data_IF_927804020679
#
_entry.id   IF_927804020679
#
_cell.length_a   1.000
_cell.length_b   1.000
_cell.length_c   1.000
_cell.angle_alpha   90.00
_cell.angle_beta   90.00
_cell.angle_gamma   90.00
#
_symmetry.space_group_name_H-M   'P 1'
#
loop_
_entity.id
_entity.type
_entity.pdbx_description
1 polymer ?
#
# COMPACT_ATOMS: atom_id res chain seq x y z
N UNK A 1 -9.78 -7.60 30.80
CA UNK A 1 -9.42 -5.90 29.89
C UNK A 1 -8.52 -6.49 28.95
N UNK A 2 -8.69 -5.56 27.79
CA UNK A 2 -7.06 -5.96 26.86
C UNK A 2 -6.33 -5.65 27.04
N UNK A 3 -5.10 -6.42 26.86
CA UNK A 3 -3.50 -6.28 27.51
C UNK A 3 -2.85 -5.90 26.43
N UNK A 4 -3.23 -6.06 25.29
CA UNK A 4 -2.57 -5.27 24.43
C UNK A 4 -2.59 -3.58 23.74
N UNK A 5 -4.09 -3.39 24.27
CA UNK A 5 -4.21 -1.94 24.49
C UNK A 5 -3.46 -1.46 26.18
N UNK A 6 -2.47 -1.86 26.53
CA UNK A 6 -1.86 -1.19 27.54
C UNK A 6 -0.62 -1.24 27.22
N UNK A 7 -0.06 -1.56 26.07
CA UNK A 7 1.38 -1.48 25.45
C UNK A 7 1.85 -0.29 25.24
N UNK A 8 2.85 0.59 24.90
CA UNK A 8 3.35 1.95 24.69
C UNK A 8 2.73 2.09 23.25
N UNK A 9 2.31 2.91 22.66
CA UNK A 9 1.94 3.37 21.28
C UNK A 9 3.18 2.97 20.16
N UNK A 10 4.00 3.08 20.45
CA UNK A 10 5.40 2.58 20.01
C UNK A 10 5.22 1.37 19.22
N UNK A 11 5.13 0.26 20.74
CA UNK A 11 4.98 -1.04 20.21
C UNK A 11 3.58 -1.40 19.42
N UNK A 12 2.75 -0.69 19.87
CA UNK A 12 1.48 -1.19 18.89
C UNK A 12 1.37 -0.97 17.91
N UNK A 13 2.47 0.52 16.68
CA UNK A 13 2.58 0.64 15.59
C UNK A 13 3.30 -0.32 15.40
N UNK A 14 4.49 -0.59 15.80
CA UNK A 14 5.47 -2.23 15.62
C UNK A 14 4.69 -3.09 14.74
N UNK A 15 3.85 -3.50 16.00
CA UNK A 15 2.82 -4.81 15.89
C UNK A 15 2.00 -4.58 14.21
N UNK A 16 1.56 -3.46 13.83
CA UNK A 16 0.94 -3.45 12.64
C UNK A 16 1.73 -3.15 11.56
N UNK A 17 3.35 -2.63 11.31
CA UNK A 17 4.02 -2.60 10.84
C UNK A 17 4.34 -4.15 10.42
N UNK A 18 4.49 -5.05 11.53
CA UNK A 18 4.65 -6.69 11.72
C UNK A 18 3.76 -7.16 10.93
N UNK A 19 2.89 -6.58 10.42
CA UNK A 19 1.31 -7.62 10.66
C UNK A 19 0.97 -7.52 8.84
N UNK A 20 1.69 -6.37 7.82
CA UNK A 20 2.69 -6.32 6.55
C UNK A 20 1.11 -6.27 5.68
N UNK A 21 0.30 -7.09 5.92
CA UNK A 21 -1.52 -7.28 5.17
C UNK A 21 -2.32 -6.74 5.46
N UNK A 22 -3.11 -6.00 4.90
CA UNK A 22 -4.44 -5.17 5.27
C UNK A 22 -5.20 -6.42 5.34
N UNK A 23 -5.34 -8.03 5.41
CA UNK A 23 -6.20 -8.98 6.10
C UNK A 23 -6.07 -9.41 7.34
N UNK A 24 -4.40 -9.37 7.72
CA UNK A 24 -4.06 -9.61 8.83
C UNK A 24 -4.14 -8.33 10.00
N UNK A 25 -3.75 -7.19 9.76
CA UNK A 25 -4.50 -6.01 10.32
C UNK A 25 -5.62 -6.04 10.69
N UNK A 26 -6.61 -5.98 10.08
CA UNK A 26 -7.97 -5.77 10.16
C UNK A 26 -8.52 -6.97 10.47
N UNK A 27 -7.57 -8.32 11.03
CA UNK A 27 -7.46 -9.76 11.77
C UNK A 27 -7.67 -9.20 13.33
N UNK A 28 -6.48 -8.37 13.34
CA UNK A 28 -5.97 -7.79 14.81
C UNK A 28 -7.13 -6.86 15.43
N UNK A 29 -8.04 -6.02 14.53
CA UNK A 29 -8.79 -5.40 14.64
C UNK A 29 -10.39 -5.64 14.98
N UNK A 30 -10.46 -6.84 14.24
CA UNK A 30 -11.73 -7.72 14.33
C UNK A 30 -11.52 -8.05 15.99
N UNK A 31 -10.05 -8.50 16.68
CA UNK A 31 -10.06 -9.51 17.37
C UNK A 31 -9.62 -8.58 18.98
N UNK A 32 -9.28 -7.41 18.88
CA UNK A 32 -9.08 -6.36 19.42
C UNK A 32 -9.63 -4.47 19.19
N UNK A 33 -10.44 -4.42 19.42
CA UNK A 33 -11.33 -3.51 18.52
C UNK A 33 -10.59 -1.64 18.73
N UNK A 34 -10.42 -1.76 20.61
CA UNK A 34 -9.53 -0.62 20.88
C UNK A 34 -7.87 -0.29 20.10
N UNK A 35 -7.93 -1.24 18.94
CA UNK A 35 -6.78 -1.26 18.29
C UNK A 35 -7.04 -0.06 17.39
N UNK A 36 -8.17 -0.23 16.47
CA UNK A 36 -8.52 0.88 15.36
C UNK A 36 -8.49 2.38 15.43
N UNK A 37 -8.44 2.90 16.60
CA UNK A 37 -8.46 4.33 17.12
C UNK A 37 -6.74 4.31 16.23
N UNK A 38 -5.99 3.66 17.29
CA UNK A 38 -4.48 3.39 17.12
C UNK A 38 -3.86 3.62 15.31
N UNK A 39 -4.77 2.41 14.98
CA UNK A 39 -4.26 2.71 13.67
C UNK A 39 -4.88 3.73 13.13
N UNK A 40 -5.93 4.02 12.98
CA UNK A 40 -5.71 5.23 12.19
C UNK A 40 -5.48 6.49 12.25
N UNK A 41 -5.07 7.07 13.57
CA UNK A 41 -4.14 7.95 14.23
C UNK A 41 -2.69 7.67 13.63
N UNK A 42 -2.39 6.53 13.73
CA UNK A 42 -0.85 6.60 13.32
C UNK A 42 -0.63 5.77 11.65
N UNK A 43 -1.56 5.67 10.71
CA UNK A 43 -1.67 5.14 9.38
C UNK A 43 -0.86 5.29 8.71
N UNK A 44 -0.34 6.40 8.23
CA UNK A 44 0.27 6.98 7.37
C UNK A 44 1.34 6.26 7.56
N UNK A 45 2.66 6.78 8.95
CA UNK A 45 3.56 6.08 9.44
C UNK A 45 3.64 4.87 9.50
N UNK A 46 2.44 4.04 9.59
CA UNK A 46 2.33 2.57 9.41
C UNK A 46 2.50 1.84 7.87
N UNK A 47 1.70 2.55 6.96
CA UNK A 47 1.81 2.37 5.49
C UNK A 47 3.20 2.32 5.04
N UNK A 48 3.92 3.70 5.64
CA UNK A 48 5.24 4.42 4.94
C UNK A 48 6.31 2.90 5.67
N UNK A 49 6.13 2.81 6.44
CA UNK A 49 7.28 1.58 7.24
C UNK A 49 6.76 -0.03 6.35
N UNK A 50 5.29 -0.01 6.44
CA UNK A 50 5.11 -1.52 5.85
C UNK A 50 5.96 -1.76 4.70
N UNK A 51 5.51 -0.58 3.65
CA UNK A 51 6.00 -0.15 2.03
C UNK A 51 7.54 -0.28 1.87
N UNK A 52 7.86 0.52 2.80
CA UNK A 52 9.66 0.52 3.17
C UNK A 52 10.19 -1.19 3.43
N UNK A 53 9.19 -1.62 3.99
CA UNK A 53 9.70 -2.79 4.30
C UNK A 53 9.46 -3.85 2.76
N UNK A 54 8.04 -3.85 2.62
CA UNK A 54 7.82 -4.76 1.57
C UNK A 54 8.75 -4.62 0.37
N UNK A 55 8.84 -3.43 0.11
CA UNK A 55 10.24 -2.97 -1.15
C UNK A 55 11.95 -2.63 -0.73
N UNK A 56 12.12 -3.59 0.02
CA UNK A 56 13.45 -3.09 0.50
C UNK A 56 14.66 -3.67 -0.17
N UNK A 57 14.05 -4.73 -0.96
CA UNK A 57 15.05 -5.04 -1.86
C UNK A 57 14.48 -4.49 -3.83
N UNK A 58 13.91 -3.64 -3.63
CA UNK A 58 13.61 -2.72 -5.27
C UNK A 58 15.03 -1.67 -4.90
N UNK A 59 15.12 -2.20 -4.69
CA UNK A 59 17.29 -0.99 -5.19
C UNK A 59 17.09 0.05 -6.06
N UNK A 60 16.69 -0.46 -6.87
CA UNK A 60 16.45 0.16 -8.28
C UNK A 60 15.18 1.08 -8.64
N UNK A 61 14.07 0.58 -7.73
CA UNK A 61 12.81 1.53 -7.71
C UNK A 61 11.45 1.16 -8.68
N UNK A 62 12.14 -0.39 -9.29
CA UNK A 62 11.19 -0.96 -10.65
C UNK A 62 9.91 -1.17 -10.50
N UNK A 63 10.05 -1.62 -8.66
CA UNK A 63 8.78 -2.27 -8.61
C UNK A 63 7.91 -1.38 -7.89
N UNK A 64 8.26 -0.59 -7.31
CA UNK A 64 8.03 1.14 -6.77
C UNK A 64 6.48 1.49 -8.13
N UNK A 65 7.70 1.58 -9.18
CA UNK A 65 7.58 2.09 -10.81
C UNK A 65 6.55 1.73 -11.54
N UNK A 66 6.16 0.44 -11.50
CA UNK A 66 5.27 -0.48 -12.02
C UNK A 66 3.92 -0.60 -11.56
N UNK A 67 4.07 -0.23 -9.96
CA UNK A 67 3.19 -0.33 -8.96
C UNK A 67 1.97 0.75 -9.55
N UNK A 68 2.85 1.98 -9.38
CA UNK A 68 2.81 3.63 -9.96
C UNK A 68 2.05 3.32 -10.82
N UNK A 69 2.63 2.57 -12.32
CA UNK A 69 2.36 2.85 -13.46
C UNK A 69 0.77 1.94 -13.20
N UNK A 70 0.04 1.06 -13.08
CA UNK A 70 -0.82 0.02 -12.55
C UNK A 70 -1.79 0.88 -11.89
N UNK A 71 -1.47 1.53 -10.73
CA UNK A 71 -2.43 2.40 -10.10
C UNK A 71 -3.06 3.82 -10.97
N UNK A 72 -1.93 4.04 -11.71
CA UNK A 72 -2.53 5.12 -12.04
C UNK A 72 -3.53 4.44 -13.70
N UNK A 73 -3.02 3.69 -13.73
CA UNK A 73 -4.59 2.65 -15.60
C UNK A 73 -5.34 2.46 -15.11
N UNK A 74 -5.61 2.26 -13.66
CA UNK A 74 -6.53 2.02 -12.92
C UNK A 74 -8.22 3.17 -12.19
N UNK A 75 -7.86 4.49 -12.87
CA UNK A 75 -8.85 5.53 -12.22
C UNK A 75 -9.96 4.99 -13.25
N UNK A 76 -10.80 5.59 -12.73
CA UNK A 76 -12.26 4.93 -13.00
C UNK A 76 -12.54 6.36 -13.81
N UNK A 77 -12.06 7.77 -13.85
CA UNK A 77 -12.49 8.72 -14.68
C UNK A 77 -11.56 9.35 -15.61
N UNK A 78 -11.66 8.24 -17.12
CA UNK A 78 -11.79 8.78 -18.00
C UNK A 78 -10.66 9.16 -18.44
N UNK A 79 -9.25 9.36 -18.25
CA UNK A 79 -8.21 9.65 -19.37
C UNK A 79 -7.35 8.80 -20.17
N UNK A 80 -7.55 7.49 -19.54
CA UNK A 80 -6.70 6.66 -20.65
C UNK A 80 -7.10 5.36 -20.96
N UNK A 81 -8.73 4.84 -20.23
CA UNK A 81 -9.42 3.62 -20.94
C UNK A 81 -9.71 3.89 -22.65
N UNK A 82 -9.88 5.08 -22.84
CA UNK A 82 -10.36 5.33 -24.12
C UNK A 82 -8.87 5.44 -25.49
N UNK A 83 -7.57 5.42 -25.15
CA UNK A 83 -6.89 5.34 -26.06
C UNK A 83 -5.95 4.41 -26.32
N UNK A 84 -6.50 3.51 -25.57
CA UNK A 84 -6.14 1.97 -25.32
C UNK A 84 -6.80 0.69 -26.17
N UNK A 85 -8.28 1.20 -26.09
CA UNK A 85 -8.72 -0.22 -27.35
C UNK A 85 -8.62 0.21 -28.74
N UNK A 86 -7.28 -0.25 -29.04
CA UNK A 86 -7.38 -0.44 -30.76
C UNK A 86 -6.25 0.75 -31.14
N UNK A 87 -5.22 1.18 -30.76
CA UNK A 87 -3.85 1.77 -31.21
C UNK A 87 -3.02 0.85 -30.09
N UNK A 88 -1.52 0.42 -31.51
CA UNK A 88 -0.83 -0.52 -30.44
C UNK A 88 0.01 0.75 -29.35
N UNK A 89 -0.11 -0.18 -28.18
CA UNK A 89 0.59 0.29 -27.06
C UNK A 89 2.07 0.83 -27.45
N UNK A 90 2.41 2.21 -27.57
CA UNK A 90 3.59 2.80 -27.78
C UNK A 90 4.23 3.22 -26.60
N UNK A 91 5.00 2.15 -26.12
CA UNK A 91 5.82 2.42 -24.75
C UNK A 91 6.63 3.86 -24.56
N UNK A 92 7.73 4.39 -26.25
CA UNK A 92 8.28 5.55 -26.17
C UNK A 92 7.26 6.32 -25.78
N UNK A 93 5.87 6.50 -25.99
CA UNK A 93 5.14 8.23 -25.74
C UNK A 93 5.01 7.68 -24.14
N UNK A 94 4.75 6.74 -23.41
CA UNK A 94 4.37 6.72 -22.08
C UNK A 94 5.00 7.57 -20.93
N UNK A 95 4.40 8.52 -20.20
CA UNK A 95 5.31 8.88 -18.84
C UNK A 95 5.02 8.24 -18.19
N UNK A 96 6.22 7.61 -17.39
CA UNK A 96 6.09 6.98 -15.85
C UNK A 96 5.75 8.00 -15.13
N UNK A 97 5.01 7.38 -14.16
CA UNK A 97 4.55 8.16 -12.89
C UNK A 97 5.81 8.28 -11.83
N UNK A 98 5.73 9.65 -11.47
CA UNK A 98 6.90 9.95 -10.17
C UNK A 98 6.48 9.40 -9.09
N UNK A 99 7.09 9.26 -8.26
CA UNK A 99 5.93 8.83 -6.78
C UNK A 99 6.58 10.27 -6.43
N UNK A 100 5.78 10.83 -5.63
CA UNK A 100 5.60 11.90 -5.27
C UNK A 100 6.69 11.96 -3.45
N UNK A 101 7.20 13.02 -3.21
CA UNK A 101 8.39 13.13 -2.18
C UNK A 101 7.59 12.91 -0.81
N UNK A 102 5.94 13.25 -0.97
CA UNK A 102 5.41 13.61 0.56
C UNK A 102 3.73 12.68 -0.06
N UNK A 103 4.02 10.93 -0.24
CA UNK A 103 2.92 11.05 -0.92
C UNK A 103 1.73 10.92 -0.04
N UNK A 104 0.17 10.85 -0.39
CA UNK A 104 -0.60 10.88 0.67
C UNK A 104 -1.02 9.82 0.71
N UNK A 105 -1.97 10.04 2.44
CA UNK A 105 -2.76 8.30 2.59
C UNK A 105 -3.17 7.57 1.83
N UNK A 106 -4.08 8.35 0.81
CA UNK A 106 -4.30 7.61 -0.09
C UNK A 106 -3.77 6.86 -0.93
N UNK A 107 -2.60 7.56 -1.33
CA UNK A 107 -1.80 6.82 -2.14
C UNK A 107 -1.08 5.49 -1.44
N UNK A 108 -0.79 5.80 -0.16
CA UNK A 108 0.00 4.56 0.33
C UNK A 108 -0.75 3.09 0.72
N UNK A 109 -2.16 3.63 1.02
CA UNK A 109 -3.45 2.96 1.34
C UNK A 109 -3.46 2.14 -0.13
N UNK A 110 -3.68 2.62 -1.39
CA UNK A 110 -4.08 2.27 -2.61
C UNK A 110 -2.60 0.79 -3.15
N UNK A 111 -1.17 2.10 -2.51
CA UNK A 111 -0.26 0.68 -2.98
C UNK A 111 -0.23 -0.51 -2.08
N UNK A 112 -0.24 -0.11 -0.67
CA UNK A 112 -0.11 -1.23 -0.07
C UNK A 112 -1.73 -2.28 -0.25
N UNK A 113 -2.47 -2.02 -0.57
CA UNK A 113 -3.59 -2.79 -1.62
C UNK A 113 -3.05 -4.02 -2.63
N UNK A 114 -2.59 -2.71 -3.61
CA UNK A 114 -2.00 -3.51 -4.46
C UNK A 114 -0.91 -4.45 -4.55
N UNK A 115 0.47 -4.19 -3.83
CA UNK A 115 1.12 -5.53 -3.12
C UNK A 115 0.72 -6.46 -2.04
N UNK A 116 -0.32 -6.51 -1.54
CA UNK A 116 -0.63 -7.07 -0.73
C UNK A 116 -1.28 -8.36 -1.36
N UNK A 117 -1.76 -7.67 -2.45
CA UNK A 117 -3.17 -8.91 -3.86
C UNK A 117 -1.48 -9.36 -4.42
N UNK A 118 -0.84 -8.67 -4.69
CA UNK A 118 0.31 -9.44 -5.67
C UNK A 118 1.10 -10.44 -5.09
N UNK A 119 1.26 -10.39 -3.69
CA UNK A 119 1.88 -10.95 -2.86
C UNK A 119 1.33 -12.33 -2.59
N UNK A 120 0.06 -12.32 -2.34
CA UNK A 120 -1.05 -13.29 -1.90
C UNK A 120 -0.95 -14.35 -2.74
N UNK A 121 -1.42 -13.45 -4.26
CA UNK A 121 -1.42 -14.22 -5.64
C UNK A 121 -0.32 -15.04 -5.89
N UNK A 122 1.18 -14.88 -5.49
CA UNK A 122 2.36 -15.37 -5.79
C UNK A 122 2.60 -16.34 -4.77
N UNK A 123 2.01 -16.88 -3.72
CA UNK A 123 2.10 -17.59 -2.69
C UNK A 123 1.21 -18.91 -3.14
N UNK A 124 0.02 -18.39 -4.08
CA UNK A 124 -1.09 -19.11 -4.41
C UNK A 124 -0.62 -20.60 -5.65
#
# INVERSE_FOLDING_TARGET
MDRLARLPNLVLTEIFVQLETEYSINGLIRACPSMLWLYHQYEQGILERILTNLLTNDVEGNIRKDALAIMEFCIPDGCHESEYRGSEFKMDTFHWPEWTESPTRGDLRKLHRLLGRVIIFGED
#
